data_IF_552852663823
#
_entry.id   IF_552852663823
#
_cell.length_a   1.000
_cell.length_b   1.000
_cell.length_c   1.000
_cell.angle_alpha   90.00
_cell.angle_beta   90.00
_cell.angle_gamma   90.00
#
_symmetry.space_group_name_H-M   'P 1'
#
loop_
_entity.id
_entity.type
_entity.pdbx_description
1 polymer ?
#
# COMPACT_ATOMS: atom_id res chain seq x y z
N UNK A 1 10.37 -31.20 13.28
CA UNK A 1 11.31 -29.89 13.58
C UNK A 1 10.92 -29.49 14.81
N UNK A 2 11.97 -29.04 15.56
CA UNK A 2 11.18 -28.32 17.27
C UNK A 2 10.77 -27.41 16.98
N UNK A 3 9.76 -26.77 17.25
CA UNK A 3 9.26 -25.50 17.42
C UNK A 3 9.58 -24.59 17.52
N UNK A 4 10.56 -24.56 18.56
CA UNK A 4 11.30 -23.36 18.78
C UNK A 4 12.67 -23.44 17.47
N UNK A 5 13.11 -23.98 17.06
CA UNK A 5 14.14 -24.18 16.01
C UNK A 5 13.24 -23.37 14.84
N UNK A 6 11.93 -23.79 14.48
CA UNK A 6 11.34 -23.26 13.29
C UNK A 6 10.92 -21.68 13.38
N UNK A 7 10.71 -21.14 14.45
CA UNK A 7 10.90 -19.84 14.85
C UNK A 7 12.09 -18.64 15.11
N UNK A 8 12.99 -19.55 15.22
CA UNK A 8 14.45 -19.19 14.61
C UNK A 8 14.73 -18.86 13.60
N UNK A 9 14.22 -19.87 12.44
CA UNK A 9 14.45 -19.82 11.33
C UNK A 9 13.60 -18.86 10.45
N UNK A 10 12.72 -18.62 10.85
CA UNK A 10 11.82 -17.97 10.39
C UNK A 10 12.74 -16.46 10.73
N UNK A 11 12.60 -16.15 12.16
CA UNK A 11 13.10 -14.80 12.43
C UNK A 11 14.48 -15.05 11.49
N UNK A 12 15.33 -15.56 11.30
CA UNK A 12 16.70 -16.02 10.73
C UNK A 12 16.58 -15.58 9.46
N UNK A 13 15.76 -15.80 8.30
CA UNK A 13 14.90 -15.46 6.92
C UNK A 13 14.72 -14.21 7.34
N UNK A 14 13.91 -13.69 7.91
CA UNK A 14 13.05 -12.54 7.88
C UNK A 14 14.60 -10.94 8.11
N UNK A 15 15.33 -11.30 8.90
CA UNK A 15 16.26 -10.59 8.93
C UNK A 15 17.86 -10.43 7.44
N UNK A 16 17.49 -11.72 7.02
CA UNK A 16 18.20 -11.90 5.59
C UNK A 16 17.81 -11.11 4.26
N UNK A 17 16.14 -10.85 4.94
CA UNK A 17 15.40 -10.18 3.59
C UNK A 17 15.75 -8.89 4.14
N UNK A 18 15.99 -8.45 4.96
CA UNK A 18 16.18 -7.19 5.79
C UNK A 18 17.68 -6.53 5.28
N UNK A 19 18.25 -7.42 5.32
CA UNK A 19 19.69 -7.10 4.78
C UNK A 19 19.93 -7.21 3.06
N UNK A 20 19.26 -8.16 2.93
CA UNK A 20 19.31 -7.90 0.87
C UNK A 20 19.53 -9.26 0.32
N UNK A 21 19.59 -10.42 1.30
CA UNK A 21 19.88 -11.33 0.94
C UNK A 21 18.96 -12.05 -0.18
N UNK A 22 19.70 -12.53 -1.46
CA UNK A 22 18.81 -13.18 -2.31
C UNK A 22 18.88 -14.90 -2.41
N UNK A 23 19.01 -14.95 -1.23
CA UNK A 23 18.93 -16.64 -1.42
C UNK A 23 17.54 -17.42 -1.64
N UNK A 24 17.30 -18.24 -2.19
CA UNK A 24 16.11 -18.88 -3.14
C UNK A 24 15.25 -19.45 -2.23
N UNK A 25 15.22 -20.10 -0.72
CA UNK A 25 14.61 -20.26 0.10
C UNK A 25 13.82 -19.49 0.52
N UNK A 26 14.13 -18.07 0.60
CA UNK A 26 13.77 -17.06 2.02
C UNK A 26 12.51 -17.06 1.65
N UNK A 27 12.02 -16.63 0.16
CA UNK A 27 10.74 -16.46 0.29
C UNK A 27 9.76 -17.89 0.24
N UNK A 28 10.48 -19.38 0.40
CA UNK A 28 9.48 -20.43 0.70
C UNK A 28 9.22 -20.27 2.06
N UNK A 29 10.47 -19.72 3.09
CA UNK A 29 10.04 -19.73 4.68
C UNK A 29 9.02 -18.32 5.16
N UNK A 30 9.37 -17.03 4.24
CA UNK A 30 8.36 -16.18 4.18
C UNK A 30 6.77 -16.98 3.61
N UNK A 31 6.91 -17.60 3.11
CA UNK A 31 5.34 -18.36 2.76
C UNK A 31 5.05 -18.81 3.99
N UNK A 32 6.03 -19.53 4.51
CA UNK A 32 5.64 -20.35 5.75
C UNK A 32 5.22 -19.67 6.58
N UNK A 33 5.54 -18.05 7.25
CA UNK A 33 5.30 -17.57 7.96
C UNK A 33 3.67 -17.59 7.94
N UNK A 34 3.02 -16.62 6.70
CA UNK A 34 1.83 -16.73 6.38
C UNK A 34 0.82 -18.09 7.13
N UNK A 35 1.31 -18.68 6.35
CA UNK A 35 0.57 -20.20 6.78
C UNK A 35 0.46 -20.23 8.49
N UNK A 36 1.42 -19.88 9.28
CA UNK A 36 1.29 -20.68 10.37
C UNK A 36 1.06 -19.74 11.19
N UNK A 37 0.30 -18.71 10.97
CA UNK A 37 -0.40 -17.36 12.14
C UNK A 37 0.98 -16.39 12.92
N UNK A 38 2.09 -16.13 12.04
CA UNK A 38 2.66 -15.87 13.33
C UNK A 38 3.01 -14.10 12.71
N UNK A 39 1.43 -13.63 13.48
CA UNK A 39 1.17 -12.15 12.83
C UNK A 39 2.14 -11.31 13.59
N UNK A 40 2.23 -11.40 15.05
CA UNK A 40 3.27 -10.62 15.69
C UNK A 40 4.92 -10.52 14.49
N UNK A 41 5.56 -11.54 14.24
CA UNK A 41 6.82 -11.57 13.44
C UNK A 41 6.58 -10.74 12.50
N UNK A 42 5.68 -11.07 11.75
CA UNK A 42 5.42 -10.44 10.20
C UNK A 42 5.41 -9.43 10.03
N UNK A 43 4.48 -8.67 11.41
CA UNK A 43 4.24 -6.76 11.72
C UNK A 43 5.48 -6.08 11.78
N UNK A 44 6.65 -6.67 12.77
CA UNK A 44 7.87 -6.04 12.82
C UNK A 44 8.42 -5.90 11.70
N UNK A 45 8.34 -7.09 11.10
CA UNK A 45 8.86 -6.55 9.05
C UNK A 45 8.54 -5.85 8.75
N UNK A 46 6.87 -6.53 8.03
CA UNK A 46 6.05 -4.99 7.46
C UNK A 46 6.85 -3.48 8.19
N UNK A 47 7.23 -3.54 9.23
CA UNK A 47 7.51 -1.85 9.83
C UNK A 47 8.78 -1.80 9.39
N UNK A 48 9.58 -2.96 9.43
CA UNK A 48 11.25 -2.57 8.68
C UNK A 48 11.07 -2.36 7.41
N UNK A 49 10.53 -2.73 6.81
CA UNK A 49 10.86 -3.04 5.58
C UNK A 49 10.01 -1.09 4.64
N UNK A 50 9.01 -0.93 5.35
CA UNK A 50 8.91 0.62 5.05
C UNK A 50 9.45 1.33 5.65
N UNK A 51 10.53 1.34 6.69
CA UNK A 51 11.19 2.15 7.31
C UNK A 51 12.65 2.44 6.42
N UNK A 52 12.84 1.42 5.96
CA UNK A 52 14.44 1.08 4.93
C UNK A 52 14.61 0.90 3.83
N UNK A 53 15.59 1.53 3.03
CA UNK A 53 15.37 1.44 1.46
C UNK A 53 15.74 -0.12 1.41
N UNK A 54 15.14 -1.32 0.40
CA UNK A 54 15.18 -2.26 0.36
C UNK A 54 16.34 -2.39 -0.65
N UNK A 55 17.20 -3.31 0.16
CA UNK A 55 18.45 -3.66 -0.20
C UNK A 55 18.01 -4.75 -1.64
N UNK A 56 16.78 -5.61 -1.83
CA UNK A 56 17.09 -6.02 -2.95
C UNK A 56 15.68 -6.01 -3.10
N UNK A 57 14.90 -5.02 -4.03
CA UNK A 57 13.39 -4.81 -4.08
C UNK A 57 12.65 -5.85 -4.94
N UNK A 58 13.85 -7.13 -5.74
CA UNK A 58 12.24 -8.07 -6.19
C UNK A 58 12.38 -9.30 -4.96
N UNK A 59 12.36 -9.03 -4.30
CA UNK A 59 12.03 -10.04 -2.82
C UNK A 59 11.48 -9.13 -1.86
N UNK A 60 10.89 -8.06 -2.06
CA UNK A 60 10.40 -7.06 -0.73
C UNK A 60 9.16 -6.96 -1.86
N UNK A 61 9.24 -6.77 -3.35
CA UNK A 61 8.46 -7.18 -3.98
C UNK A 61 7.18 -8.21 -4.21
N UNK A 62 7.77 -9.74 -4.07
CA UNK A 62 7.60 -10.67 -3.88
C UNK A 62 6.41 -10.98 -2.20
N UNK A 63 7.35 -10.48 -1.58
CA UNK A 63 6.50 -10.45 -0.36
C UNK A 63 5.52 -9.44 -0.57
N UNK A 64 5.13 -8.77 -0.38
CA UNK A 64 4.47 -7.41 -0.87
C UNK A 64 2.96 -8.35 -1.69
N UNK A 65 3.37 -9.15 -3.31
CA UNK A 65 2.36 -9.95 -3.91
C UNK A 65 1.99 -11.31 -2.48
N UNK A 66 2.62 -11.71 -2.16
CA UNK A 66 2.63 -12.31 -0.85
C UNK A 66 1.27 -11.97 0.01
N UNK A 67 2.14 -11.05 0.77
CA UNK A 67 1.06 -10.18 1.96
C UNK A 67 -0.04 -9.83 0.96
N UNK A 68 -0.96 -9.03 -0.06
CA UNK A 68 -2.16 -8.57 -0.76
C UNK A 68 -2.46 -10.22 -0.92
N UNK A 69 -1.75 -11.21 -1.51
CA UNK A 69 -3.14 -12.52 -1.58
C UNK A 69 -3.72 -13.12 -0.07
N UNK A 70 -2.95 -12.78 0.60
CA UNK A 70 -3.22 -13.09 2.29
C UNK A 70 -4.26 -11.99 3.20
N UNK A 71 -5.24 -12.47 2.87
CA UNK A 71 -6.16 -10.75 3.36
C UNK A 71 -6.34 -10.56 5.21
N UNK A 72 -5.95 -11.86 5.78
CA UNK A 72 -5.93 -11.70 7.34
C UNK A 72 -4.52 -10.74 7.48
N UNK A 73 -3.49 -10.31 6.97
CA UNK A 73 -2.92 -9.53 7.61
C UNK A 73 -2.50 -8.61 6.30
N UNK A 74 -3.52 -8.62 5.30
CA UNK A 74 -3.04 -7.10 4.29
C UNK A 74 -3.84 -6.17 5.23
N UNK A 75 -4.63 -6.71 5.86
CA UNK A 75 -5.62 -5.22 6.77
C UNK A 75 -5.00 -4.76 8.07
N UNK A 76 -3.79 -4.88 8.34
CA UNK A 76 -3.12 -4.81 9.46
C UNK A 76 -2.06 -4.01 9.37
N UNK A 77 -1.11 -4.05 8.44
CA UNK A 77 -0.15 -2.91 8.60
C UNK A 77 -0.71 -1.34 7.87
N UNK A 78 -1.06 -0.87 9.08
CA UNK A 78 -1.46 0.65 8.86
C UNK A 78 0.24 0.98 9.66
N UNK A 79 0.78 1.40 8.51
CA UNK A 79 2.37 1.66 8.42
C UNK A 79 2.60 3.24 8.42
N UNK A 80 3.61 3.77 8.73
CA UNK A 80 4.17 4.58 8.30
C UNK A 80 5.76 4.40 7.52
N UNK A 81 5.89 5.25 6.48
CA UNK A 81 7.18 4.95 5.74
C UNK A 81 7.67 6.37 5.37
N UNK A 82 9.31 6.11 5.47
CA UNK A 82 10.19 7.24 5.13
C UNK A 82 10.36 7.16 3.64
N UNK A 83 10.42 5.85 2.93
CA UNK A 83 11.33 5.09 1.90
C UNK A 83 11.09 5.40 0.93
N UNK A 84 10.98 6.19 -0.36
CA UNK A 84 10.55 6.96 -1.44
C UNK A 84 10.43 5.27 -2.36
N UNK A 85 11.48 4.50 -2.28
CA UNK A 85 11.07 2.84 -2.94
C UNK A 85 10.35 2.58 -2.79
N UNK A 86 10.06 2.36 -1.37
CA UNK A 86 8.72 1.40 -1.13
C UNK A 86 7.51 1.98 -1.61
N UNK A 87 7.37 3.25 -1.37
CA UNK A 87 6.47 4.44 -2.69
C UNK A 87 6.38 3.92 -3.69
N UNK A 88 7.42 4.21 -4.56
CA UNK A 88 7.80 3.46 -5.81
C UNK A 88 7.19 2.15 -6.39
N UNK A 89 7.89 1.44 -5.41
CA UNK A 89 7.00 0.01 -5.81
C UNK A 89 6.17 -0.13 -5.60
N UNK A 90 5.45 0.14 -4.31
CA UNK A 90 4.22 0.56 -4.45
C UNK A 90 2.96 0.61 -5.13
N UNK A 91 3.15 1.89 -6.15
CA UNK A 91 2.96 2.52 -7.16
C UNK A 91 2.82 1.42 -8.44
N UNK A 92 3.99 1.10 -8.70
CA UNK A 92 4.25 -0.35 -9.66
C UNK A 92 3.40 -1.19 -9.64
N UNK A 93 3.22 -1.70 -8.41
CA UNK A 93 2.25 -3.22 -8.01
C UNK A 93 0.94 -2.71 -7.87
N UNK A 94 0.68 -0.93 -7.91
CA UNK A 94 -0.94 -1.11 -8.35
C UNK A 94 -1.29 -0.73 -9.69
N UNK A 95 -0.22 -0.13 -10.27
CA UNK A 95 -0.62 0.27 -11.79
C UNK A 95 -0.72 -1.24 -12.41
N UNK A 96 0.36 -2.33 -12.06
CA UNK A 96 0.05 -3.70 -12.73
C UNK A 96 -1.02 -4.47 -12.62
N UNK A 97 -1.88 -3.96 -11.14
CA UNK A 97 -3.09 -4.71 -10.70
C UNK A 97 -4.42 -3.85 -11.20
N UNK A 98 -4.23 -2.86 -11.11
CA UNK A 98 -4.95 -1.85 -12.29
C UNK A 98 -5.36 -2.44 -13.55
N UNK A 99 -4.03 -3.08 -14.63
CA UNK A 99 -3.90 -3.00 -15.82
C UNK A 99 -4.46 -4.21 -15.77
N UNK A 100 -4.28 -5.04 -14.79
CA UNK A 100 -4.62 -7.10 -14.90
C UNK A 100 -5.99 -7.11 -14.53
N UNK A 101 -6.78 -6.21 -13.84
CA UNK A 101 -7.84 -6.10 -13.86
C UNK A 101 -8.91 -5.39 -15.03
N UNK A 102 -8.45 -3.99 -15.42
CA UNK A 102 -9.00 -3.98 -16.50
C UNK A 102 -8.97 -5.20 -17.95
N UNK A 103 -7.70 -5.77 -18.10
CA UNK A 103 -7.49 -6.87 -19.33
C UNK A 103 -8.40 -7.93 -18.95
N UNK A 104 -8.91 -8.15 -17.69
CA UNK A 104 -9.54 -9.30 -17.34
C UNK A 104 -8.52 -10.87 -17.31
N UNK A 105 -7.25 -10.85 -16.98
CA UNK A 105 -6.61 -11.78 -17.38
C UNK A 105 -6.10 -12.31 -15.65
N UNK A 106 -6.79 -11.90 -14.65
CA UNK A 106 -6.47 -12.41 -13.24
C UNK A 106 -7.34 -12.29 -12.27
N UNK A 107 -6.88 -13.00 -11.21
CA UNK A 107 -8.04 -13.05 -10.16
C UNK A 107 -8.29 -11.29 -9.21
N UNK A 108 -9.78 -11.67 -9.18
CA UNK A 108 -10.19 -10.14 -8.80
C UNK A 108 -9.47 -9.84 -6.98
N UNK A 109 -8.48 -9.44 -7.05
CA UNK A 109 -8.31 -8.89 -5.64
C UNK A 109 -8.36 -7.62 -5.59
N UNK A 110 -9.44 -7.37 -5.01
CA UNK A 110 -10.26 -5.60 -4.80
C UNK A 110 -9.47 -4.60 -4.08
N UNK A 111 -8.56 -4.96 -3.21
CA UNK A 111 -7.79 -4.02 -1.99
C UNK A 111 -6.83 -3.54 -3.03
N UNK A 112 -6.19 -2.19 -2.87
CA UNK A 112 -5.19 -1.29 -3.29
C UNK A 112 -3.79 -1.40 -2.15
N UNK A 113 -3.12 -1.96 -3.06
CA UNK A 113 -1.55 -1.85 -2.18
C UNK A 113 -1.11 -0.71 -1.10
N UNK A 114 -1.72 0.53 -1.60
CA UNK A 114 -1.78 1.82 -0.40
C UNK A 114 -2.29 1.47 0.75
N UNK A 115 -2.94 0.73 0.90
CA UNK A 115 -3.83 0.24 2.45
C UNK A 115 -2.75 -0.10 3.18
N UNK A 116 -1.22 -0.61 2.53
CA UNK A 116 -0.26 -1.25 3.61
C UNK A 116 0.36 0.40 4.12
N UNK A 117 -0.38 1.25 3.10
CA UNK A 117 0.37 2.66 4.32
C UNK A 117 -0.29 3.49 4.41
N UNK A 118 -0.53 3.90 6.25
CA UNK A 118 -1.13 4.49 6.60
C UNK A 118 -1.00 6.42 6.78
N UNK A 119 0.58 6.15 6.76
CA UNK A 119 0.84 7.55 6.30
C UNK A 119 2.10 7.94 5.73
N UNK A 120 2.84 9.40 5.55
CA UNK A 120 4.75 9.48 5.06
C UNK A 120 4.85 10.20 5.37
N UNK A 121 6.31 10.56 5.30
CA UNK A 121 7.10 11.61 5.96
C UNK A 121 6.66 12.82 4.86
N UNK A 122 7.12 13.97 5.22
CA UNK A 122 6.85 15.00 4.39
C UNK A 122 7.25 14.98 2.96
N UNK A 123 8.48 14.52 3.46
CA UNK A 123 9.46 14.39 2.04
C UNK A 123 9.00 13.55 0.79
N UNK A 124 8.15 12.40 1.18
CA UNK A 124 7.40 12.05 0.82
C UNK A 124 5.96 12.36 0.02
N UNK A 125 5.48 13.26 0.65
CA UNK A 125 3.80 13.84 0.34
C UNK A 125 4.48 14.93 -0.81
N UNK A 126 5.70 15.64 -0.78
CA UNK A 126 6.24 16.42 -1.63
C UNK A 126 6.45 16.07 -2.90
N UNK A 127 7.46 14.38 -2.96
CA UNK A 127 7.35 13.47 -3.88
C UNK A 127 6.46 12.98 -4.46
N UNK A 128 5.43 12.56 -3.93
CA UNK A 128 4.17 12.13 -3.97
C UNK A 128 3.14 13.24 -4.84
N UNK A 129 3.39 14.30 -4.64
CA UNK A 129 2.81 15.84 -5.08
C UNK A 129 3.85 15.44 -6.50
N UNK A 130 4.98 15.90 -6.67
CA UNK A 130 5.64 15.74 -8.32
C UNK A 130 5.15 14.37 -9.07
N UNK A 131 5.53 13.38 -8.41
CA UNK A 131 4.85 12.09 -9.20
C UNK A 131 3.79 12.12 -9.27
N UNK A 132 2.70 13.00 -9.22
CA UNK A 132 1.33 13.02 -9.89
C UNK A 132 0.73 14.14 -10.64
N UNK A 133 1.90 15.07 -10.43
CA UNK A 133 1.87 16.23 -11.52
C UNK A 133 2.37 15.84 -12.68
N UNK A 134 3.88 14.75 -12.46
CA UNK A 134 4.58 14.24 -13.80
C UNK A 134 3.37 13.15 -14.53
N UNK A 135 3.10 12.03 -13.53
CA UNK A 135 2.45 11.19 -14.44
C UNK A 135 1.37 11.65 -14.95
N UNK A 136 0.59 12.59 -14.19
CA UNK A 136 -0.93 13.57 -15.38
C UNK A 136 -0.37 14.54 -16.13
N UNK A 137 1.34 15.11 -15.99
CA UNK A 137 1.11 16.07 -17.76
C UNK A 137 1.78 15.44 -18.92
N UNK A 138 2.53 14.21 -17.95
CA UNK A 138 3.61 13.76 -19.17
C UNK A 138 2.43 12.54 -20.04
N UNK A 139 2.95 12.36 -21.16
CA UNK A 139 2.13 11.41 -22.01
C UNK A 139 3.23 10.14 -22.03
N UNK A 140 2.25 9.06 -21.30
CA UNK A 140 2.71 8.07 -20.91
C UNK A 140 1.84 7.10 -21.89
N UNK A 141 2.39 5.87 -21.80
CA UNK A 141 2.05 4.50 -22.82
C UNK A 141 0.83 4.21 -21.75
N UNK A 142 0.64 4.38 -21.21
CA UNK A 142 -0.90 4.34 -20.39
C UNK A 142 -2.06 4.62 -21.19
N UNK A 143 -3.34 3.18 -20.84
CA UNK A 143 -4.25 3.61 -21.64
C UNK A 143 -4.90 4.76 -20.78
N UNK A 144 -5.56 5.70 -21.16
CA UNK A 144 -6.29 6.53 -20.34
C UNK A 144 -7.19 6.48 -19.06
N UNK A 145 -8.10 4.91 -19.19
CA UNK A 145 -8.64 4.41 -18.20
C UNK A 145 -8.12 3.70 -17.24
N UNK A 146 -6.49 3.13 -17.40
CA UNK A 146 -5.47 2.76 -16.22
C UNK A 146 -5.15 3.81 -15.53
N UNK A 147 -4.54 5.17 -16.41
CA UNK A 147 -4.08 6.04 -15.67
C UNK A 147 -4.90 7.17 -14.76
N UNK A 148 -6.75 7.41 -15.53
CA UNK A 148 -7.35 7.36 -14.72
C UNK A 148 -7.76 6.16 -13.26
N UNK A 149 -7.97 5.45 -13.47
CA UNK A 149 -7.77 4.56 -11.98
C UNK A 149 -6.88 4.61 -11.54
N UNK A 150 -5.81 4.56 -11.55
CA UNK A 150 -4.44 4.48 -10.69
C UNK A 150 -4.57 6.21 -10.02
N UNK A 151 -5.02 7.48 -10.67
CA UNK A 151 -4.99 8.43 -9.74
C UNK A 151 -6.42 8.58 -8.99
N UNK A 152 -7.39 8.07 -9.49
CA UNK A 152 -8.22 7.89 -8.38
C UNK A 152 -8.13 6.70 -7.10
N UNK A 153 -7.19 6.00 -7.24
CA UNK A 153 -7.05 4.99 -6.02
C UNK A 153 -6.15 5.63 -4.84
N UNK A 154 -4.80 7.09 -6.19
CA UNK A 154 -4.10 7.72 -5.09
C UNK A 154 -4.93 8.80 -4.45
N UNK A 155 -6.34 9.25 -5.28
CA UNK A 155 -6.53 10.48 -4.33
C UNK A 155 -7.55 9.56 -2.90
N UNK A 156 -8.17 8.63 -3.53
CA UNK A 156 -8.71 7.90 -2.72
C UNK A 156 -7.93 8.05 -0.94
N UNK A 157 -6.75 6.95 -0.88
CA UNK A 157 -5.64 6.77 0.25
C UNK A 157 -5.29 8.03 0.77
N UNK A 158 -5.05 9.19 -0.52
CA UNK A 158 -4.58 10.16 0.40
C UNK A 158 -5.77 11.16 1.41
N UNK A 159 -7.05 10.98 0.96
CA UNK A 159 -8.78 11.44 1.80
C UNK A 159 -8.10 10.68 2.72
N UNK A 160 -8.11 8.99 3.08
CA UNK A 160 -8.50 8.03 3.91
C UNK A 160 -7.05 8.83 4.90
N UNK A 161 -5.91 8.96 4.44
CA UNK A 161 -5.04 9.28 5.34
C UNK A 161 -5.03 10.93 5.76
N UNK A 162 -5.71 11.71 5.50
CA UNK A 162 -6.02 12.74 6.31
C UNK A 162 -7.01 13.20 7.42
N UNK A 163 -7.25 11.66 7.60
CA UNK A 163 -8.80 11.60 8.75
C UNK A 163 -7.73 12.36 9.79
N UNK A 164 -8.46 13.26 10.58
CA UNK A 164 -8.10 13.77 11.72
C UNK A 164 -6.80 14.93 12.05
N UNK A 165 -5.85 15.20 10.86
CA UNK A 165 -4.95 15.93 10.94
C UNK A 165 -5.00 16.97 9.91
N UNK A 166 -5.18 18.50 9.74
CA UNK A 166 -5.14 19.62 8.60
C UNK A 166 -3.51 19.08 8.44
N UNK A 167 -3.21 18.68 7.02
CA UNK A 167 -1.95 18.80 6.46
C UNK A 167 -2.42 19.38 5.31
N UNK A 168 -1.13 20.58 5.06
CA UNK A 168 -1.11 21.53 4.02
C UNK A 168 -1.03 21.03 2.60
N UNK A 169 0.04 19.98 2.68
CA UNK A 169 0.78 19.38 1.12
C UNK A 169 0.00 18.49 1.11
N UNK A 170 -0.96 17.59 1.61
CA UNK A 170 -2.24 16.66 1.80
C UNK A 170 -3.40 17.39 0.68
N UNK A 171 -3.31 18.51 1.50
CA UNK A 171 -4.93 19.87 1.10
C UNK A 171 -4.70 20.12 -0.71
N UNK A 172 -3.15 20.66 -0.64
CA UNK A 172 -2.61 21.04 -1.80
C UNK A 172 -2.38 19.86 -3.43
N UNK A 173 -2.68 18.58 -2.74
CA UNK A 173 -2.41 17.32 -3.59
C UNK A 173 -3.62 16.95 -3.74
N UNK A 174 -4.87 16.82 -2.54
CA UNK A 174 -6.16 17.12 -3.37
C UNK A 174 -6.76 18.21 -4.17
N UNK A 175 -6.42 19.24 -3.82
CA UNK A 175 -6.42 20.01 -4.91
C UNK A 175 -6.02 20.20 -6.11
N UNK A 176 -4.83 19.84 -6.66
CA UNK A 176 -4.80 19.46 -7.67
C UNK A 176 -4.90 18.07 -8.53
N UNK A 177 -5.20 17.11 -7.71
CA UNK A 177 -6.23 16.13 -8.34
C UNK A 177 -7.57 16.45 -8.83
N UNK A 178 -8.02 17.11 -7.96
CA UNK A 178 -9.65 17.55 -8.18
C UNK A 178 -9.68 18.93 -9.27
N UNK A 179 -8.92 19.63 -9.59
CA UNK A 179 -9.02 20.48 -10.62
C UNK A 179 -8.54 19.75 -12.12
N UNK A 180 -8.01 18.57 -12.14
CA UNK A 180 -8.25 17.45 -13.56
C UNK A 180 -9.66 17.44 -14.00
N UNK A 181 -10.71 17.12 -12.56
CA UNK A 181 -12.22 16.78 -13.29
C UNK A 181 -12.27 15.36 -13.81
N UNK A 182 -11.38 14.35 -13.52
CA UNK A 182 -11.66 13.09 -13.65
C UNK A 182 -12.09 12.86 -13.15
N UNK A 183 -13.63 11.35 -14.02
CA UNK A 183 -15.11 11.50 -13.19
C UNK A 183 -14.58 10.15 -12.57
N UNK A 184 -13.49 9.09 -12.86
CA UNK A 184 -13.47 8.51 -11.77
C UNK A 184 -12.73 8.73 -10.69
N UNK A 185 -11.89 9.48 -10.72
CA UNK A 185 -11.33 10.44 -9.33
C UNK A 185 -12.53 10.91 -8.34
N UNK A 186 -13.12 11.68 -8.82
CA UNK A 186 -14.18 12.98 -8.44
C UNK A 186 -15.58 11.74 -7.86
N UNK A 187 -15.51 10.30 -8.72
CA UNK A 187 -16.17 9.28 -7.59
C UNK A 187 -15.98 8.48 -6.52
N UNK A 188 -14.20 8.70 -6.61
CA UNK A 188 -13.60 7.74 -5.59
C UNK A 188 -13.29 9.06 -4.18
N UNK A 189 -13.09 9.90 -4.82
CA UNK A 189 -13.05 11.18 -4.20
C UNK A 189 -14.28 10.99 -3.28
N UNK A 190 -15.51 11.25 -3.48
CA UNK A 190 -17.05 11.24 -2.84
C UNK A 190 -17.28 9.91 -1.86
N UNK A 191 -16.83 8.66 -2.49
CA UNK A 191 -16.67 7.61 -1.66
C UNK A 191 -15.47 7.26 -0.48
N UNK A 192 -14.38 8.00 -0.59
CA UNK A 192 -13.76 8.76 -0.04
C UNK A 192 -14.05 9.02 1.09
N UNK A 193 -14.48 9.94 1.16
CA UNK A 193 -15.25 11.01 2.10
C UNK A 193 -16.20 10.26 2.64
N UNK A 194 -17.57 9.85 2.15
CA UNK A 194 -17.87 9.37 2.69
C UNK A 194 -17.68 8.29 3.74
N UNK A 195 -16.99 7.27 3.42
CA UNK A 195 -16.33 6.61 4.26
C UNK A 195 -15.82 7.19 5.54
N UNK A 196 -15.09 8.01 5.36
CA UNK A 196 -14.80 8.69 6.54
C UNK A 196 -16.15 9.25 7.69
N UNK A 197 -16.74 9.74 7.38
CA UNK A 197 -18.25 10.13 7.74
C UNK A 197 -19.16 9.00 8.44
N UNK A 198 -19.34 8.12 7.53
CA UNK A 198 -19.94 6.90 7.93
C UNK A 198 -19.38 6.23 9.38
N UNK A 199 -18.20 5.85 9.41
CA UNK A 199 -17.45 5.07 10.66
C UNK A 199 -17.00 6.47 11.94
N UNK A 200 -17.26 7.81 11.77
CA UNK A 200 -17.35 8.72 12.81
C UNK A 200 -18.94 9.17 13.05
N UNK A 201 -19.84 8.57 12.93
CA UNK A 201 -21.19 8.87 13.07
C UNK A 201 -21.33 7.77 14.80
N UNK A 202 -21.42 7.94 16.26
CA UNK A 202 -21.33 7.02 17.06
C UNK A 202 -22.38 6.62 16.83
N UNK A 203 -22.02 5.21 17.34
CA UNK A 203 -23.59 4.52 16.99
C UNK A 203 -24.43 4.52 18.31
N UNK A 204 -25.54 5.10 17.85
CA UNK A 204 -26.52 5.58 18.69
C UNK A 204 -26.47 4.62 19.71
N UNK A 205 -26.35 4.21 20.67
CA UNK A 205 -26.24 3.87 22.03
C UNK A 205 -28.10 3.44 22.21
N UNK A 206 -28.50 2.47 22.06
CA UNK A 206 -29.73 2.01 22.02
C UNK A 206 -30.12 2.55 23.60
N UNK A 207 -30.62 3.56 23.92
CA UNK A 207 -31.43 4.05 25.07
C UNK A 207 -32.62 2.77 24.92
N UNK A 208 -32.37 2.17 26.01
CA UNK A 208 -33.60 1.07 26.53
C UNK A 208 -33.78 1.87 27.99
#
# INVERSE_FOLDING_TARGET
MDKSLRHFAYYAALILVIEGSDLPYLIEVINEIFVNDNGFYLKIIIQSLFIRQPSNPTIVRQIFISLHKNIRYFTQPSVWTNCKEILELIFTLEIEQITSNIQNTSIKITKSYLMMIQNCTEDLEVFLKQYLIEFINVENNFQHNIKEEHIAVIAKWIIEMSIGLFNPIKFSIFTFIHNQQFPRVQNATFKALNSIFIYHLPRKEHII
#
